data_IF_595530836105
#
_entry.id   IF_595530836105
#
_cell.length_a   1.000
_cell.length_b   1.000
_cell.length_c   1.000
_cell.angle_alpha   90.00
_cell.angle_beta   90.00
_cell.angle_gamma   90.00
#
_symmetry.space_group_name_H-M   'P 1'
#
loop_
_entity.id
_entity.type
_entity.pdbx_description
1 polymer ?
#
# COMPACT_ATOMS: atom_id res chain seq x y z
N UNK A 1 57.46 51.76 -22.51
CA UNK A 1 57.49 50.50 -22.97
C UNK A 1 56.34 49.48 -22.68
N UNK A 2 55.10 49.29 -22.70
CA UNK A 2 53.65 48.74 -22.29
C UNK A 2 53.18 49.43 -21.54
N UNK A 3 51.83 49.79 -22.53
CA UNK A 3 50.48 50.09 -22.12
C UNK A 3 49.78 48.77 -22.21
N UNK A 4 48.53 48.36 -22.20
CA UNK A 4 47.71 49.00 -21.05
C UNK A 4 46.66 48.11 -20.38
N UNK A 5 45.70 48.59 -19.22
CA UNK A 5 44.54 48.01 -18.90
C UNK A 5 43.67 48.87 -18.29
N UNK A 6 42.85 48.89 -19.54
CA UNK A 6 41.35 49.88 -18.87
C UNK A 6 39.91 48.36 -18.57
N UNK A 7 39.33 48.86 -18.07
CA UNK A 7 37.67 48.17 -17.68
C UNK A 7 36.93 48.87 -17.23
N UNK A 8 36.13 49.42 -18.18
CA UNK A 8 34.65 50.07 -17.99
C UNK A 8 33.79 49.15 -17.50
N UNK A 9 32.40 50.01 -16.62
CA UNK A 9 31.43 49.22 -16.20
C UNK A 9 30.35 48.83 -17.41
N UNK A 10 29.33 48.30 -17.65
CA UNK A 10 28.43 48.17 -18.76
C UNK A 10 28.02 47.03 -19.26
N UNK A 11 26.68 46.34 -18.72
CA UNK A 11 25.24 46.03 -19.09
C UNK A 11 25.80 44.24 -19.77
N UNK A 12 25.20 43.90 -18.89
CA UNK A 12 23.70 43.08 -18.53
C UNK A 12 23.42 42.06 -20.31
N UNK A 13 23.85 41.59 -21.28
CA UNK A 13 23.71 41.08 -22.39
C UNK A 13 24.34 39.84 -22.80
N UNK A 14 24.17 38.91 -21.82
CA UNK A 14 24.50 37.29 -22.12
C UNK A 14 23.07 36.72 -21.47
N UNK A 15 21.93 37.20 -21.05
CA UNK A 15 20.94 36.27 -19.95
C UNK A 15 19.87 36.32 -21.16
N UNK A 16 20.20 36.40 -22.63
CA UNK A 16 19.03 36.54 -23.32
C UNK A 16 19.12 36.03 -24.42
N UNK A 17 19.56 34.77 -24.44
CA UNK A 17 19.51 34.06 -25.48
C UNK A 17 19.31 32.57 -25.48
N UNK A 18 18.64 32.23 -24.36
CA UNK A 18 18.05 30.74 -23.87
C UNK A 18 16.09 30.62 -24.43
N UNK A 19 15.62 31.79 -24.28
CA UNK A 19 14.07 31.39 -24.28
C UNK A 19 13.67 31.52 -25.25
N UNK A 20 14.29 31.56 -26.41
CA UNK A 20 14.06 31.62 -28.04
C UNK A 20 13.87 30.08 -29.00
N UNK A 21 14.97 29.25 -28.16
CA UNK A 21 15.42 28.27 -29.04
C UNK A 21 14.41 27.04 -28.33
N UNK A 22 14.55 26.73 -26.91
CA UNK A 22 13.23 26.19 -25.90
C UNK A 22 12.14 25.95 -27.22
N UNK A 23 11.75 27.00 -27.47
CA UNK A 23 10.02 26.97 -28.35
C UNK A 23 10.28 26.42 -29.62
N UNK A 24 11.15 25.90 -30.35
CA UNK A 24 11.20 25.61 -31.13
C UNK A 24 11.43 23.94 -31.25
N UNK A 25 11.60 22.98 -30.34
CA UNK A 25 12.02 21.67 -30.50
C UNK A 25 10.98 21.18 -29.52
N UNK A 26 9.71 21.73 -28.80
CA UNK A 26 8.77 21.18 -28.25
C UNK A 26 7.00 21.11 -28.74
N UNK A 27 7.19 21.53 -30.62
CA UNK A 27 6.24 21.06 -31.19
C UNK A 27 6.28 20.00 -32.06
N UNK A 28 5.82 18.55 -31.59
CA UNK A 28 5.93 17.37 -32.48
C UNK A 28 5.72 16.22 -31.18
N UNK A 29 4.44 16.67 -30.56
CA UNK A 29 3.29 15.30 -29.95
C UNK A 29 2.23 15.35 -30.03
N UNK A 30 1.48 15.42 -31.36
CA UNK A 30 0.09 15.47 -31.54
C UNK A 30 -0.38 14.63 -30.31
N UNK A 31 -1.76 14.92 -30.53
CA UNK A 31 -3.10 14.20 -29.82
C UNK A 31 -2.75 13.21 -30.67
N UNK A 32 -2.95 11.50 -29.85
CA UNK A 32 -3.81 10.29 -30.03
C UNK A 32 -4.62 9.96 -28.79
N UNK A 33 -6.01 10.52 -29.76
CA UNK A 33 -7.36 10.24 -29.05
C UNK A 33 -8.24 8.92 -29.71
N UNK A 34 -8.24 8.49 -28.95
CA UNK A 34 -9.56 6.85 -29.50
C UNK A 34 -9.49 6.02 -30.91
N UNK A 35 -8.72 4.82 -30.18
CA UNK A 35 -9.11 3.63 -30.63
C UNK A 35 -9.31 2.61 -29.57
N UNK A 36 -10.00 2.03 -28.68
CA UNK A 36 -10.41 1.41 -27.31
C UNK A 36 -9.78 0.34 -28.16
N UNK A 37 -8.95 -0.40 -27.08
CA UNK A 37 -8.74 -2.10 -26.91
C UNK A 37 -7.81 -2.41 -25.32
N UNK A 38 -8.78 -2.64 -24.89
CA UNK A 38 -8.01 -3.47 -24.00
C UNK A 38 -7.34 -4.60 -24.01
N UNK A 39 -5.88 -4.19 -24.11
CA UNK A 39 -4.59 -4.56 -24.50
C UNK A 39 -4.20 -5.09 -23.19
N UNK A 40 -3.99 -6.13 -22.54
CA UNK A 40 -3.45 -6.68 -21.03
C UNK A 40 -1.74 -6.34 -21.82
N UNK A 41 -0.68 -5.41 -21.35
CA UNK A 41 1.01 -5.44 -21.59
C UNK A 41 0.98 -4.54 -21.81
N UNK A 42 1.81 -3.50 -20.81
CA UNK A 42 2.44 -4.26 -19.32
C UNK A 42 1.44 -4.08 -18.37
N UNK A 43 1.46 -4.92 -16.79
CA UNK A 43 0.75 -5.22 -16.04
C UNK A 43 1.44 -3.55 -15.01
N UNK A 44 0.89 -2.58 -15.08
CA UNK A 44 0.81 -1.44 -14.55
C UNK A 44 0.29 -1.61 -13.54
N UNK A 45 1.13 -1.26 -12.33
CA UNK A 45 0.34 -1.24 -11.53
C UNK A 45 -1.18 -0.66 -11.23
N UNK A 46 -2.45 -1.79 -10.84
CA UNK A 46 -3.45 -0.87 -10.38
C UNK A 46 -2.86 0.00 -8.94
N UNK A 47 -3.02 1.43 -9.23
CA UNK A 47 -3.22 2.24 -8.44
C UNK A 47 -4.59 2.69 -7.82
N UNK A 48 -5.71 2.12 -8.83
CA UNK A 48 -7.10 2.54 -8.03
C UNK A 48 -6.90 1.71 -7.22
N UNK A 49 -7.78 1.85 -6.04
CA UNK A 49 -8.43 0.72 -4.68
C UNK A 49 -9.18 -0.47 -5.88
N UNK A 50 -9.43 -0.99 -5.07
CA UNK A 50 -9.66 -2.58 -5.45
C UNK A 50 -11.29 -2.25 -5.92
N UNK A 51 -12.28 -1.25 -5.04
CA UNK A 51 -13.63 -1.20 -5.02
C UNK A 51 -14.28 -2.63 -4.48
N UNK A 52 -15.44 -2.78 -5.40
CA UNK A 52 -16.02 -3.63 -5.15
C UNK A 52 -15.67 -4.80 -5.59
N UNK A 53 -15.45 -6.37 -5.02
CA UNK A 53 -14.75 -7.74 -5.39
C UNK A 53 -16.19 -8.62 -5.23
N UNK A 54 -16.45 -8.82 -6.66
CA UNK A 54 -17.53 -10.24 -6.65
C UNK A 54 -16.72 -11.59 -6.64
N UNK A 55 -16.07 -11.75 -6.35
CA UNK A 55 -15.32 -12.49 -6.39
C UNK A 55 -15.21 -13.55 -5.14
N UNK A 56 -16.40 -14.66 -5.65
CA UNK A 56 -16.68 -15.69 -4.66
C UNK A 56 -15.51 -16.81 -3.92
N UNK A 57 -14.52 -16.72 -4.90
CA UNK A 57 -13.02 -17.57 -4.10
C UNK A 57 -12.35 -16.73 -2.58
N UNK A 58 -12.68 -15.71 -2.82
CA UNK A 58 -11.93 -14.50 -1.84
C UNK A 58 -12.84 -14.37 -0.44
N UNK A 59 -14.21 -15.02 -0.60
CA UNK A 59 -15.00 -14.59 0.77
C UNK A 59 -14.82 -13.39 1.62
N UNK A 60 -14.56 -12.40 0.65
CA UNK A 60 -14.86 -10.97 1.16
C UNK A 60 -16.47 -10.79 1.31
N UNK A 61 -16.60 -9.36 1.82
CA UNK A 61 -17.97 -8.89 1.93
C UNK A 61 -18.18 -8.56 0.62
N UNK A 62 -19.29 -9.50 0.21
CA UNK A 62 -19.50 -8.75 -1.34
C UNK A 62 -20.27 -7.08 -0.97
N UNK A 63 -20.54 -6.63 -0.29
CA UNK A 63 -21.34 -5.28 0.02
C UNK A 63 -20.01 -4.00 0.26
N UNK A 64 -19.09 -4.92 0.78
CA UNK A 64 -17.35 -3.96 1.17
C UNK A 64 -16.97 -3.51 -0.17
N UNK A 65 -16.77 -2.01 -0.50
CA UNK A 65 -16.26 -1.62 -0.95
C UNK A 65 -14.51 -0.91 -0.54
N UNK A 66 -13.61 -1.85 -1.37
CA UNK A 66 -12.48 -1.57 -0.82
C UNK A 66 -12.03 0.24 -1.61
N UNK A 67 -11.41 0.89 -0.36
CA UNK A 67 -11.69 2.81 -0.95
C UNK A 67 -9.39 2.68 -0.88
N UNK A 68 -8.90 2.14 -0.51
CA UNK A 68 -7.58 2.42 -0.36
C UNK A 68 -6.70 1.37 -0.35
N UNK A 69 -7.09 0.13 -0.49
CA UNK A 69 -6.71 -1.08 -0.78
C UNK A 69 -6.47 -1.90 -2.78
N UNK A 70 -5.65 -1.88 -3.17
CA UNK A 70 -5.27 -2.67 -4.55
C UNK A 70 -5.82 -3.64 -4.64
N UNK A 71 -6.05 -4.17 -5.50
CA UNK A 71 -6.54 -6.00 -5.53
C UNK A 71 -4.83 -6.46 -5.29
N UNK A 72 -3.36 -6.16 -5.91
CA UNK A 72 -2.20 -6.37 -4.95
C UNK A 72 -1.71 -6.32 -3.89
N UNK A 73 -2.30 -4.97 -3.33
CA UNK A 73 -2.34 -5.01 -1.96
C UNK A 73 -3.34 -6.18 -1.01
N UNK A 74 -4.20 -6.51 -1.52
CA UNK A 74 -5.16 -7.70 -0.82
C UNK A 74 -4.14 -9.28 -1.30
N UNK A 75 -3.70 -8.97 -2.16
CA UNK A 75 -3.03 -10.36 -2.55
C UNK A 75 -1.83 -10.41 -1.60
N UNK A 76 -0.88 -9.05 -1.46
CA UNK A 76 0.15 -9.03 -0.19
C UNK A 76 -0.51 -9.89 0.81
N UNK A 77 -1.53 -9.43 1.27
CA UNK A 77 -1.99 -9.81 2.82
C UNK A 77 -2.47 -10.75 3.15
N UNK A 78 -3.32 -11.40 1.65
CA UNK A 78 -3.63 -12.77 1.57
C UNK A 78 -2.60 -13.61 2.01
N UNK A 79 -0.98 -13.16 1.73
CA UNK A 79 -0.17 -13.78 2.15
C UNK A 79 0.75 -13.94 3.01
N UNK A 80 0.54 -12.68 4.19
CA UNK A 80 1.21 -12.11 5.12
C UNK A 80 0.76 -12.67 6.09
N UNK A 81 -0.44 -12.39 6.32
CA UNK A 81 -1.74 -12.63 7.56
C UNK A 81 -1.12 -14.27 7.98
N UNK A 82 -1.33 -15.16 7.15
CA UNK A 82 -1.19 -16.39 7.67
C UNK A 82 0.19 -16.65 8.30
N UNK A 83 0.98 -15.84 7.85
CA UNK A 83 2.54 -16.20 8.60
C UNK A 83 2.54 -14.84 9.52
N UNK A 84 1.90 -14.15 9.70
CA UNK A 84 1.69 -13.09 11.24
C UNK A 84 0.92 -13.76 12.14
N UNK A 85 -0.25 -14.39 12.19
CA UNK A 85 -1.06 -15.01 13.01
C UNK A 85 -1.45 -16.38 12.96
N UNK A 86 -0.55 -17.19 12.22
CA UNK A 86 -0.20 -18.52 12.58
C UNK A 86 -1.43 -19.79 12.88
N UNK A 87 -1.34 -19.32 14.15
CA UNK A 87 -2.16 -20.66 15.50
C UNK A 87 -3.24 -19.96 15.59
N UNK A 88 -3.40 -18.22 15.75
CA UNK A 88 -3.97 -17.30 16.17
C UNK A 88 -5.50 -17.20 14.97
N UNK A 89 -5.28 -17.69 13.73
CA UNK A 89 -6.29 -18.60 13.03
C UNK A 89 -7.04 -19.06 13.01
N UNK A 90 -8.22 -19.42 13.20
CA UNK A 90 -8.68 -20.47 12.82
C UNK A 90 -8.10 -21.68 12.43
N UNK A 91 -8.55 -23.06 12.78
CA UNK A 91 -7.84 -24.52 11.99
C UNK A 91 -8.75 -24.57 11.01
N UNK A 92 -9.77 -24.60 10.59
CA UNK A 92 -10.90 -24.94 9.71
C UNK A 92 -10.38 -23.97 8.55
N UNK A 93 -10.10 -24.67 7.17
CA UNK A 93 -9.97 -23.59 5.70
C UNK A 93 -10.98 -22.64 5.98
N UNK A 94 -11.95 -22.91 5.87
CA UNK A 94 -12.97 -22.09 5.63
C UNK A 94 -13.34 -20.90 6.64
N UNK A 95 -12.96 -21.29 8.11
CA UNK A 95 -13.24 -20.32 9.04
C UNK A 95 -11.60 -18.97 8.48
N UNK A 96 -11.01 -19.89 8.55
CA UNK A 96 -9.70 -19.52 8.31
C UNK A 96 -9.47 -18.27 7.31
N UNK A 97 -10.14 -18.55 6.34
CA UNK A 97 -10.41 -17.69 4.88
C UNK A 97 -11.23 -16.42 5.70
N UNK A 98 -12.56 -16.47 6.12
CA UNK A 98 -12.99 -15.69 6.46
C UNK A 98 -12.83 -14.63 7.48
N UNK A 99 -11.53 -15.31 8.22
CA UNK A 99 -11.23 -14.31 9.29
C UNK A 99 -9.74 -13.75 8.88
N UNK A 100 -8.93 -14.02 7.60
CA UNK A 100 -8.23 -13.13 6.71
C UNK A 100 -8.95 -12.23 5.60
N UNK A 101 -9.94 -12.13 5.29
CA UNK A 101 -11.06 -11.65 4.43
C UNK A 101 -11.23 -10.32 5.26
N UNK A 102 -12.34 -10.87 6.54
CA UNK A 102 -12.44 -9.56 7.62
C UNK A 102 -11.51 -8.77 8.40
N UNK A 103 -10.15 -9.64 8.39
CA UNK A 103 -9.02 -8.77 8.39
C UNK A 103 -8.50 -7.83 7.60
N UNK A 104 -8.35 -8.16 6.14
CA UNK A 104 -8.00 -6.68 5.11
C UNK A 104 -9.18 -6.14 4.77
N UNK A 105 -10.50 -6.38 5.21
CA UNK A 105 -11.53 -5.46 4.88
C UNK A 105 -11.30 -4.09 6.34
N UNK A 106 -11.11 -4.61 7.14
CA UNK A 106 -10.73 -3.93 8.55
C UNK A 106 -9.28 -3.01 7.86
N UNK A 107 -8.34 -3.82 7.47
CA UNK A 107 -7.10 -2.74 7.41
C UNK A 107 -7.36 -1.81 6.39
N UNK A 108 -8.48 -1.74 5.21
CA UNK A 108 -8.41 -1.00 4.23
C UNK A 108 -9.36 0.00 4.81
N UNK A 109 -10.57 -0.35 5.59
CA UNK A 109 -11.12 0.64 6.29
C UNK A 109 -10.78 1.53 7.56
N UNK A 110 -9.73 0.94 8.03
CA UNK A 110 -9.04 1.51 9.13
C UNK A 110 -7.60 2.84 8.62
N UNK A 111 -7.51 2.31 7.28
CA UNK A 111 -6.27 3.08 6.70
C UNK A 111 -6.97 4.15 5.92
N UNK A 112 -8.21 3.84 5.71
CA UNK A 112 -9.05 5.44 5.00
C UNK A 112 -9.28 5.75 6.17
N UNK A 113 -9.28 6.30 7.60
CA UNK A 113 -9.36 7.12 8.35
C UNK A 113 -8.23 7.71 8.79
N UNK A 114 -7.14 7.46 7.82
CA UNK A 114 -5.57 8.19 8.41
C UNK A 114 -5.63 9.47 7.88
N UNK A 115 -5.00 9.73 8.20
CA UNK A 115 -4.56 11.90 7.58
C UNK A 115 -3.60 11.30 6.06
N UNK A 116 -3.87 12.16 5.13
CA UNK A 116 -3.32 12.42 3.81
C UNK A 116 -1.82 11.30 3.68
N UNK A 117 -1.27 12.46 4.55
CA UNK A 117 0.35 11.89 4.97
C UNK A 117 0.23 10.48 4.89
N UNK A 118 -0.05 9.90 6.04
CA UNK A 118 0.04 8.71 6.43
C UNK A 118 -0.36 7.55 5.41
N UNK A 119 -1.61 7.62 4.79
CA UNK A 119 -1.81 6.87 3.36
C UNK A 119 -1.16 7.16 2.39
N UNK A 120 -0.07 8.20 2.11
CA UNK A 120 1.08 8.39 1.00
C UNK A 120 2.07 7.41 1.63
N UNK A 121 1.89 7.54 2.88
CA UNK A 121 3.51 6.88 2.89
C UNK A 121 3.24 5.14 3.32
N UNK A 122 1.74 4.50 3.22
CA UNK A 122 1.19 3.82 3.36
C UNK A 122 1.37 3.05 2.17
N UNK A 123 0.90 3.89 1.28
CA UNK A 123 0.30 3.33 -0.42
C UNK A 123 1.86 3.13 -1.03
N UNK A 124 2.92 3.90 -0.56
CA UNK A 124 4.22 3.88 -0.88
C UNK A 124 5.16 2.55 -0.50
N UNK A 125 4.89 1.93 0.54
CA UNK A 125 5.00 0.92 0.96
C UNK A 125 4.84 -0.31 0.54
N UNK A 126 3.11 -0.05 0.19
CA UNK A 126 2.77 -1.52 -0.59
C UNK A 126 2.76 -1.38 -1.83
N UNK A 127 3.19 -0.50 -2.85
CA UNK A 127 4.24 -0.04 -4.01
C UNK A 127 5.01 -0.59 -4.31
N UNK A 128 5.95 -0.91 -3.19
CA UNK A 128 7.25 -0.93 -2.87
C UNK A 128 7.16 -2.59 -3.00
N UNK A 129 5.99 -3.05 -2.24
CA UNK A 129 5.82 -4.70 -2.02
C UNK A 129 5.35 -5.06 -3.46
N UNK A 130 4.57 -4.47 -4.08
CA UNK A 130 3.62 -4.87 -5.16
C UNK A 130 4.67 -5.14 -6.68
N UNK A 131 5.35 -3.65 -6.33
CA UNK A 131 5.62 -3.61 -8.31
C UNK A 131 7.11 -4.62 -7.66
N UNK A 132 7.34 -5.54 -9.00
CA UNK A 132 8.09 -6.99 -9.15
C UNK A 132 9.38 -6.54 -9.03
N UNK A 133 10.17 -5.13 -9.16
CA UNK A 133 10.81 -5.70 -9.40
C UNK A 133 11.59 -4.59 -7.85
N UNK A 134 11.24 -4.02 -7.03
CA UNK A 134 11.66 -3.88 -5.56
C UNK A 134 11.02 -5.15 -4.96
N UNK A 135 10.05 -5.64 -4.71
CA UNK A 135 9.57 -7.05 -4.22
C UNK A 135 10.50 -7.88 -4.35
N UNK A 136 11.12 -8.24 -5.63
CA UNK A 136 12.39 -8.79 -5.83
C UNK A 136 14.02 -9.00 -4.89
N UNK A 137 13.96 -7.28 -5.30
CA UNK A 137 15.47 -6.90 -5.03
C UNK A 137 15.42 -6.25 -3.79
N UNK A 138 14.72 -5.77 -3.05
CA UNK A 138 14.44 -5.00 -1.61
C UNK A 138 13.56 -6.14 -0.79
N UNK A 139 12.55 -6.25 -1.00
CA UNK A 139 11.56 -7.56 0.00
C UNK A 139 12.53 -8.60 -0.12
N UNK A 140 13.15 -9.12 -1.33
CA UNK A 140 13.90 -10.39 -1.48
C UNK A 140 12.75 -11.50 -1.74
N UNK A 141 11.48 -11.48 -2.38
CA UNK A 141 10.54 -12.27 -2.38
C UNK A 141 9.88 -12.31 -4.05
N UNK A 142 11.15 -13.74 -4.84
CA UNK A 142 10.70 -13.93 -6.18
C UNK A 142 9.41 -14.25 -6.47
N UNK A 143 8.59 -15.05 -5.74
CA UNK A 143 7.06 -15.32 -6.47
C UNK A 143 6.25 -14.29 -6.32
N UNK A 144 5.35 -13.90 -7.12
CA UNK A 144 4.34 -13.15 -7.09
C UNK A 144 3.49 -13.42 -5.66
N UNK A 145 2.78 -12.74 -5.11
CA UNK A 145 2.17 -13.11 -3.73
C UNK A 145 1.89 -13.66 -3.57
N UNK A 146 0.39 -14.26 -4.22
CA UNK A 146 -0.21 -15.10 -4.74
C UNK A 146 0.14 -16.94 -4.35
N UNK A 147 1.64 -16.63 -4.42
CA UNK A 147 2.09 -18.02 -4.84
C UNK A 147 3.56 -18.18 -4.10
N UNK A 148 3.58 -17.07 -2.97
CA UNK A 148 4.22 -16.84 -1.41
C UNK A 148 4.12 -17.78 -1.07
N UNK A 149 4.85 -18.98 -0.25
CA UNK A 149 4.45 -19.47 1.01
C UNK A 149 4.63 -19.10 2.64
N UNK A 150 3.69 -19.62 3.30
CA UNK A 150 3.82 -18.87 4.80
C UNK A 150 5.43 -18.85 5.31
N UNK A 151 6.18 -19.66 4.93
CA UNK A 151 7.71 -20.04 5.14
C UNK A 151 8.19 -18.53 4.22
N UNK A 152 7.80 -18.33 3.66
CA UNK A 152 8.61 -17.33 2.71
C UNK A 152 8.13 -15.91 2.99
N UNK A 153 6.93 -15.81 3.51
CA UNK A 153 6.32 -14.20 3.95
C UNK A 153 6.93 -14.36 5.36
N UNK A 154 7.43 -15.70 6.63
CA UNK A 154 7.76 -15.28 7.65
C UNK A 154 9.28 -14.79 7.77
N UNK A 155 10.14 -15.27 6.61
CA UNK A 155 11.42 -14.99 6.18
C UNK A 155 11.76 -13.75 5.63
N UNK A 156 10.54 -13.28 4.96
CA UNK A 156 10.52 -11.86 4.66
C UNK A 156 10.77 -10.60 5.74
N UNK A 157 9.51 -11.31 6.71
CA UNK A 157 9.10 -10.16 7.82
C UNK A 157 9.89 -10.29 8.96
N UNK A 158 10.80 -11.67 8.96
CA UNK A 158 11.73 -11.26 9.93
C UNK A 158 13.25 -10.77 9.36
N UNK A 159 13.27 -10.67 7.87
CA UNK A 159 14.32 -9.98 7.94
C UNK A 159 14.40 -8.40 7.88
N UNK A 160 12.98 -8.24 7.51
CA UNK A 160 12.87 -6.77 7.50
C UNK A 160 12.72 -6.62 9.08
N UNK A 161 11.89 -7.08 10.63
CA UNK A 161 12.61 -7.01 11.45
C UNK A 161 13.74 -6.83 12.07
N UNK A 162 15.16 -7.87 11.75
CA UNK A 162 15.87 -7.84 11.79
C UNK A 162 16.91 -6.65 11.60
N UNK A 163 16.10 -6.10 10.57
CA UNK A 163 17.35 -5.19 9.51
C UNK A 163 17.69 -3.83 10.54
N UNK A 164 18.98 -3.55 10.42
CA UNK A 164 19.49 -2.84 10.87
C UNK A 164 19.04 -1.25 10.14
N UNK A 165 19.06 -1.80 9.02
CA UNK A 165 18.66 -0.17 7.76
C UNK A 165 16.87 -0.13 8.32
N UNK A 166 16.41 1.28 9.10
CA UNK A 166 15.97 1.60 9.39
C UNK A 166 14.33 1.94 8.68
N UNK A 167 14.78 2.27 7.43
CA UNK A 167 13.56 2.00 6.52
C UNK A 167 13.05 1.02 6.44
N UNK A 168 13.21 -0.25 6.55
CA UNK A 168 13.01 -1.98 6.35
C UNK A 168 12.29 -2.33 7.67
N UNK A 169 12.91 -1.98 8.86
CA UNK A 169 12.78 -2.07 10.41
C UNK A 169 11.21 -1.46 10.97
N UNK A 170 10.94 -0.05 9.68
CA UNK A 170 10.28 1.16 10.19
C UNK A 170 8.91 0.28 8.97
N UNK A 171 9.13 -0.52 7.99
CA UNK A 171 8.27 -1.10 7.17
C UNK A 171 7.40 -2.35 7.50
N UNK A 172 8.25 -3.13 8.32
CA UNK A 172 7.59 -4.06 9.37
C UNK A 172 6.95 -3.62 10.30
N UNK A 173 7.53 -2.93 11.19
CA UNK A 173 6.67 -2.24 12.12
C UNK A 173 5.36 -1.55 11.80
N UNK A 174 5.07 -1.05 10.55
CA UNK A 174 4.13 -0.18 9.87
C UNK A 174 2.97 -1.51 9.78
N UNK A 175 3.76 -2.29 8.54
CA UNK A 175 2.93 -3.99 8.85
C UNK A 175 2.03 -4.28 9.41
N UNK A 176 3.04 -4.97 10.61
CA UNK A 176 2.26 -5.70 12.30
C UNK A 176 1.40 -4.81 12.88
N UNK A 177 1.49 -3.08 13.09
CA UNK A 177 0.58 -2.50 13.66
C UNK A 177 -0.46 -2.61 13.11
N UNK A 178 -0.78 -2.39 11.41
CA UNK A 178 -1.85 -2.37 11.20
C UNK A 178 -2.50 -3.64 11.15
N UNK A 179 -1.78 -4.58 10.45
CA UNK A 179 -2.39 -6.01 10.96
C UNK A 179 -3.29 -6.72 12.33
N UNK A 180 -2.14 -6.13 13.48
CA UNK A 180 -2.62 -6.34 14.71
C UNK A 180 -3.72 -5.71 14.92
N UNK A 181 -4.03 -4.44 14.53
CA UNK A 181 -4.85 -3.55 14.99
C UNK A 181 -6.51 -3.78 14.52
N UNK A 182 -5.91 -3.90 12.75
CA UNK A 182 -7.37 -4.57 12.29
C UNK A 182 -7.84 -6.10 12.78
N UNK A 183 -6.71 -7.39 12.90
CA UNK A 183 -7.19 -8.73 13.23
C UNK A 183 -7.65 -8.81 14.92
N UNK A 184 -7.14 -7.91 15.61
CA UNK A 184 -7.91 -8.23 17.58
C UNK A 184 -8.85 -6.97 17.44
N UNK A 185 -8.81 -6.22 16.63
CA UNK A 185 -9.50 -4.86 16.90
C UNK A 185 -11.63 -6.01 15.88
N UNK A 186 -11.46 -7.42 15.30
CA UNK A 186 -12.21 -7.57 14.77
C UNK A 186 -12.88 -8.69 16.25
N UNK A 187 -14.60 -8.02 16.42
CA UNK A 187 -15.39 -8.68 17.08
C UNK A 187 -14.77 -10.20 17.28
N UNK A 188 -14.70 -11.24 16.51
CA UNK A 188 -14.85 -12.39 16.25
C UNK A 188 -13.00 -12.44 16.74
N UNK A 189 -12.00 -11.93 17.03
CA UNK A 189 -10.90 -12.27 17.41
C UNK A 189 -10.73 -11.54 19.20
N UNK A 190 -11.84 -11.18 20.08
CA UNK A 190 -11.49 -10.50 20.97
C UNK A 190 -11.06 -11.46 22.08
N UNK A 191 -11.86 -12.54 22.04
CA UNK A 191 -11.89 -13.36 22.77
C UNK A 191 -10.19 -14.43 23.38
N UNK A 192 -9.37 -13.83 21.70
CA UNK A 192 -8.16 -13.95 21.67
C UNK A 192 -7.49 -12.93 22.19
N UNK A 193 -7.78 -11.92 22.55
CA UNK A 193 -6.75 -10.97 23.65
C UNK A 193 -7.28 -11.06 25.09
N UNK A 194 -8.24 -11.88 25.05
CA UNK A 194 -9.11 -11.81 26.68
C UNK A 194 -9.89 -10.26 26.81
N UNK A 195 -10.32 -10.07 25.63
CA UNK A 195 -10.99 -8.77 25.78
C UNK A 195 -12.91 -9.10 25.19
N UNK A 196 -13.33 -8.97 26.89
CA UNK A 196 -14.81 -9.41 27.37
C UNK A 196 -15.52 -8.25 25.93
N UNK A 197 -15.06 -7.24 25.10
CA UNK A 197 -15.87 -6.21 24.16
C UNK A 197 -16.15 -5.15 25.69
N UNK A 198 -16.68 -4.24 24.80
CA UNK A 198 -17.73 -3.10 25.47
C UNK A 198 -18.58 -3.60 26.53
N UNK A 199 -18.11 -2.59 27.62
CA UNK A 199 -19.25 -2.81 28.86
C UNK A 199 -20.82 -2.57 28.05
N UNK A 200 -21.71 -3.48 28.31
CA UNK A 200 -23.29 -3.43 27.90
C UNK A 200 -23.66 -1.98 27.82
N UNK A 201 -23.54 -0.99 29.28
CA UNK A 201 -23.70 0.67 29.60
C UNK A 201 -23.64 1.24 28.25
N UNK A 202 -22.19 0.95 27.90
CA UNK A 202 -21.17 2.30 26.93
C UNK A 202 -22.07 1.88 25.68
N UNK A 203 -21.99 0.56 25.33
CA UNK A 203 -23.16 0.38 24.20
C UNK A 203 -24.76 0.81 23.93
N UNK A 204 -25.02 0.93 25.09
CA UNK A 204 -26.55 1.41 25.09
C UNK A 204 -26.49 2.86 24.77
N UNK A 205 -25.72 3.29 25.57
CA UNK A 205 -25.39 4.91 26.08
C UNK A 205 -24.44 5.40 24.44
N UNK A 206 -23.75 4.94 24.07
CA UNK A 206 -22.59 5.86 23.20
C UNK A 206 -23.67 5.96 21.63
N UNK A 207 -23.32 6.61 21.18
CA UNK A 207 -23.67 7.09 19.75
C UNK A 207 -22.80 6.39 18.60
N UNK A 208 -21.45 6.01 18.81
CA UNK A 208 -20.83 5.04 18.00
C UNK A 208 -21.34 3.88 17.88
N UNK A 209 -21.78 3.44 18.33
CA UNK A 209 -22.33 1.80 18.65
C UNK A 209 -23.39 1.31 18.10
N UNK A 210 -24.60 2.77 18.23
CA UNK A 210 -25.75 3.14 17.16
C UNK A 210 -25.35 2.80 16.12
N UNK A 211 -25.74 1.54 15.12
CA UNK A 211 -25.42 1.30 13.63
C UNK A 211 -26.44 2.87 13.52
N UNK A 212 -26.14 3.58 12.62
CA UNK A 212 -26.91 4.27 11.26
C UNK A 212 -27.50 3.64 10.33
#
# INVERSE_FOLDING_TARGET
MLDPSAAQPGDTEFARLDRRSFLKSGLGGTLFLATVSTTAGLSGCATAPAGRLDDVDRQMDTSYQFRFLTRDDIELFEALLPAMFGPALPEQPQARRLAVAGTIERIDSGIHNFGPANQQELRRLFDLLTFGFTRVTIARVWSRWPNVSTADANAFLERWRTSGIGLFNNGYIALTKISNVAFYGGHDQWHLSGYPGPPQWAVDALPQFKTA
#
